data_IF_739330272208
#
_entry.id   IF_739330272208
#
_cell.length_a   1.000
_cell.length_b   1.000
_cell.length_c   1.000
_cell.angle_alpha   90.00
_cell.angle_beta   90.00
_cell.angle_gamma   90.00
#
_symmetry.space_group_name_H-M   'P 1'
#
loop_
_entity.id
_entity.type
_entity.pdbx_description
1 polymer ?
#
# COMPACT_ATOMS: atom_id res chain seq x y z
N UNK A 1 21.52 58.73 -27.47
CA UNK A 1 22.29 57.37 -27.42
C UNK A 1 23.06 57.07 -26.11
N UNK A 2 22.11 56.70 -25.19
CA UNK A 2 23.06 56.38 -23.94
C UNK A 2 22.76 55.46 -23.09
N UNK A 3 23.81 54.63 -23.61
CA UNK A 3 23.56 52.94 -22.95
C UNK A 3 23.40 52.76 -21.41
N UNK A 4 22.53 51.58 -21.42
CA UNK A 4 22.43 51.22 -20.05
C UNK A 4 24.04 50.41 -19.21
N UNK A 5 24.41 50.75 -18.26
CA UNK A 5 25.50 50.06 -17.30
C UNK A 5 25.24 49.05 -17.35
N UNK A 6 26.32 47.91 -17.39
CA UNK A 6 26.48 46.47 -17.23
C UNK A 6 26.58 46.64 -15.11
N UNK A 7 25.08 46.38 -14.67
CA UNK A 7 25.03 45.97 -13.25
C UNK A 7 26.17 44.72 -12.60
N UNK A 8 26.76 44.62 -11.56
CA UNK A 8 27.72 43.81 -11.33
C UNK A 8 27.48 42.25 -11.14
N UNK A 9 28.27 41.62 -11.75
CA UNK A 9 28.58 39.76 -11.58
C UNK A 9 29.06 40.26 -10.20
N UNK A 10 29.10 40.49 -9.44
CA UNK A 10 29.37 40.38 -7.70
C UNK A 10 29.66 38.97 -7.28
N UNK A 11 30.86 38.28 -7.71
CA UNK A 11 31.77 37.07 -7.62
C UNK A 11 31.47 36.62 -5.93
N UNK A 12 30.69 36.05 -5.36
CA UNK A 12 30.98 35.50 -3.77
C UNK A 12 32.12 35.32 -3.87
N UNK A 13 33.03 36.02 -2.76
CA UNK A 13 33.99 35.67 -2.60
C UNK A 13 34.16 34.82 -1.19
N UNK A 14 34.28 33.95 -1.35
CA UNK A 14 34.21 32.54 -0.23
C UNK A 14 35.51 32.53 0.28
N UNK A 15 35.39 32.85 1.55
CA UNK A 15 36.86 32.64 2.44
C UNK A 15 37.28 31.09 2.08
N UNK A 16 38.76 31.24 1.61
CA UNK A 16 39.97 29.62 1.62
C UNK A 16 39.64 29.06 2.56
N UNK A 17 39.09 29.61 4.21
CA UNK A 17 38.91 27.95 5.04
C UNK A 17 37.52 27.51 4.91
N UNK A 18 36.49 28.09 4.36
CA UNK A 18 35.55 27.81 4.09
C UNK A 18 35.50 26.62 2.73
N UNK A 19 36.54 26.99 1.79
CA UNK A 19 36.53 26.04 0.09
C UNK A 19 37.01 25.00 1.05
N UNK A 20 38.40 24.52 2.47
CA UNK A 20 38.88 23.69 2.76
C UNK A 20 37.61 22.90 3.77
N UNK A 21 37.07 23.46 4.19
CA UNK A 21 35.99 22.81 5.11
C UNK A 21 34.73 22.15 4.45
N UNK A 22 34.51 22.77 3.34
CA UNK A 22 33.67 22.18 2.42
C UNK A 22 34.83 20.79 1.87
N UNK A 23 35.45 20.47 1.10
CA UNK A 23 36.81 19.57 0.81
C UNK A 23 36.91 18.73 1.60
N UNK A 24 36.78 19.18 2.96
CA UNK A 24 37.09 17.82 3.50
C UNK A 24 35.60 17.37 4.52
N UNK A 25 34.55 17.45 3.89
CA UNK A 25 33.04 17.59 3.99
C UNK A 25 32.61 16.85 2.80
N UNK A 26 33.47 17.55 1.62
CA UNK A 26 32.75 15.94 0.24
C UNK A 26 33.55 15.20 0.64
N UNK A 27 34.75 14.84 1.06
CA UNK A 27 36.03 13.89 0.98
C UNK A 27 35.35 13.04 1.88
N UNK A 28 35.05 13.51 3.44
CA UNK A 28 34.56 12.64 4.07
C UNK A 28 32.96 11.81 3.63
N UNK A 29 32.24 12.23 2.98
CA UNK A 29 31.09 12.04 2.18
C UNK A 29 31.54 10.56 1.20
N UNK A 30 32.68 11.05 0.65
CA UNK A 30 32.63 10.01 0.11
C UNK A 30 33.49 8.26 -0.05
N UNK A 31 34.08 9.20 0.66
CA UNK A 31 34.84 7.57 1.90
C UNK A 31 33.56 7.37 2.88
N UNK A 32 32.37 7.58 3.20
CA UNK A 32 31.34 6.82 3.68
C UNK A 32 30.91 6.05 2.63
N UNK A 33 30.38 6.53 1.45
CA UNK A 33 29.81 6.06 0.58
C UNK A 33 30.08 5.42 -0.39
N UNK A 34 31.56 5.10 -0.20
CA UNK A 34 32.25 3.95 -0.99
C UNK A 34 32.07 2.78 0.24
N UNK A 35 32.29 2.66 1.85
CA UNK A 35 32.19 1.80 2.52
C UNK A 35 30.98 1.12 2.33
N UNK A 36 30.03 1.80 2.40
CA UNK A 36 28.07 1.30 2.34
C UNK A 36 28.41 0.60 1.02
N UNK A 37 29.30 1.04 0.00
CA UNK A 37 29.08 0.05 -1.19
C UNK A 37 29.74 -1.55 -0.90
N UNK A 38 30.43 -1.35 -0.37
CA UNK A 38 31.36 -2.62 0.02
C UNK A 38 30.75 -3.27 0.96
N UNK A 39 29.83 -2.41 1.76
CA UNK A 39 29.22 -3.26 2.86
C UNK A 39 27.69 -4.22 2.11
N UNK A 40 27.32 -3.27 0.55
CA UNK A 40 26.32 -3.80 0.32
C UNK A 40 26.60 -4.98 -0.91
N UNK A 41 27.83 -4.96 -1.12
CA UNK A 41 28.87 -5.90 -1.92
C UNK A 41 28.52 -7.23 -1.21
N UNK A 42 29.63 -6.91 0.32
CA UNK A 42 28.92 -8.70 1.06
C UNK A 42 28.03 -9.22 0.87
N UNK A 43 26.77 -8.19 1.53
CA UNK A 43 25.15 -8.86 1.32
C UNK A 43 25.22 -9.03 0.15
N UNK A 44 25.12 -9.21 -0.46
CA UNK A 44 24.66 -9.63 -2.17
C UNK A 44 25.20 -10.55 -2.61
N UNK A 45 26.50 -11.25 -2.15
CA UNK A 45 27.92 -12.34 -2.31
C UNK A 45 26.77 -13.49 -1.75
N UNK A 46 26.12 -13.16 -0.40
CA UNK A 46 25.70 -13.86 0.50
C UNK A 46 24.23 -14.92 0.02
N UNK A 47 23.34 -14.43 -1.06
CA UNK A 47 22.58 -14.76 -1.89
C UNK A 47 22.65 -15.70 -2.60
N UNK A 48 22.10 -17.05 -2.57
CA UNK A 48 22.24 -17.94 -3.19
C UNK A 48 21.38 -17.79 -4.70
N UNK A 49 21.96 -17.89 -5.73
CA UNK A 49 21.12 -18.01 -7.40
C UNK A 49 20.22 -19.01 -7.40
N UNK A 50 19.25 -18.10 -6.78
CA UNK A 50 17.88 -19.19 -7.84
C UNK A 50 18.18 -19.47 -9.12
N UNK A 51 18.83 -20.75 -9.70
CA UNK A 51 18.09 -21.28 -10.69
C UNK A 51 17.34 -21.32 -11.46
N UNK A 52 16.92 -20.54 -12.28
CA UNK A 52 15.63 -20.70 -13.16
C UNK A 52 15.81 -21.25 -14.21
N UNK A 53 14.69 -22.48 -13.81
CA UNK A 53 14.84 -23.14 -15.01
C UNK A 53 13.53 -23.31 -15.74
N UNK A 54 14.12 -22.96 -17.46
CA UNK A 54 13.21 -22.76 -18.87
C UNK A 54 11.78 -23.97 -18.88
N UNK A 55 10.68 -23.22 -19.03
CA UNK A 55 9.76 -24.47 -19.08
C UNK A 55 9.43 -24.84 -20.76
N UNK A 56 9.41 -25.94 -20.70
CA UNK A 56 9.16 -26.79 -21.88
C UNK A 56 8.01 -27.07 -22.48
N UNK A 57 7.80 -26.72 -23.97
CA UNK A 57 6.96 -26.71 -24.86
C UNK A 57 6.13 -28.10 -24.45
N UNK A 58 4.57 -27.73 -24.16
CA UNK A 58 3.65 -28.95 -24.14
C UNK A 58 2.82 -29.01 -25.75
N UNK A 59 2.82 -30.01 -26.40
CA UNK A 59 2.27 -30.35 -27.81
C UNK A 59 0.19 -30.73 -27.58
N UNK A 60 -0.13 -30.37 -28.64
CA UNK A 60 -1.74 -30.58 -28.40
C UNK A 60 -2.08 -31.96 -28.65
N UNK A 61 -3.21 -33.05 -27.85
CA UNK A 61 -3.83 -33.20 -28.89
C UNK A 61 -5.24 -33.97 -27.45
N UNK A 62 -6.59 -33.83 -28.09
CA UNK A 62 -7.52 -34.26 -27.21
C UNK A 62 -8.27 -35.53 -27.25
N UNK A 63 -8.97 -35.59 -26.00
CA UNK A 63 -10.17 -36.08 -25.71
C UNK A 63 -10.59 -37.16 -24.64
N UNK A 64 -11.70 -37.23 -24.04
CA UNK A 64 -12.12 -37.86 -23.58
C UNK A 64 -12.60 -37.63 -21.82
N UNK A 65 -13.78 -37.11 -21.42
CA UNK A 65 -14.07 -37.28 -20.04
C UNK A 65 -14.65 -39.26 -20.28
N UNK A 66 -14.47 -39.49 -18.88
CA UNK A 66 -16.00 -39.97 -18.03
C UNK A 66 -15.56 -39.55 -16.91
N UNK A 67 -17.04 -39.68 -16.06
CA UNK A 67 -17.31 -39.38 -14.34
C UNK A 67 -17.48 -40.68 -14.42
N UNK A 68 -16.54 -41.02 -13.03
CA UNK A 68 -17.66 -41.43 -12.34
C UNK A 68 -16.54 -41.61 -10.28
N UNK A 69 -17.92 -41.58 -9.61
CA UNK A 69 -17.59 -41.48 -8.19
C UNK A 69 -17.09 -42.20 -7.45
N UNK A 70 -16.65 -42.03 -5.93
CA UNK A 70 -16.48 -42.98 -4.88
C UNK A 70 -15.38 -43.22 -4.15
N UNK A 71 -14.53 -43.39 -3.07
CA UNK A 71 -15.46 -43.43 -2.37
C UNK A 71 -14.09 -42.70 -0.83
N UNK A 72 -14.89 -41.98 0.32
CA UNK A 72 -14.32 -41.90 1.11
C UNK A 72 -13.03 -42.96 1.73
N UNK A 73 -12.02 -42.27 2.28
CA UNK A 73 -11.35 -42.51 3.21
C UNK A 73 -11.02 -41.48 3.95
N UNK A 74 -11.01 -42.10 6.01
CA UNK A 74 -10.83 -41.16 6.75
C UNK A 74 -9.30 -41.33 6.54
N UNK A 75 -8.45 -40.76 6.88
CA UNK A 75 -7.00 -40.46 7.80
C UNK A 75 -7.12 -39.00 8.28
N UNK A 76 -7.14 -39.66 9.70
CA UNK A 76 -7.24 -38.50 10.97
C UNK A 76 -5.48 -38.79 10.17
N UNK A 77 -5.11 -37.17 10.26
CA UNK A 77 -3.30 -36.28 9.90
C UNK A 77 -4.15 -35.29 10.92
N UNK A 78 -2.49 -35.28 12.07
CA UNK A 78 -2.59 -34.73 12.98
C UNK A 78 -2.54 -33.47 13.07
N UNK A 79 -3.09 -32.50 14.01
CA UNK A 79 -2.94 -31.18 13.54
C UNK A 79 -1.34 -30.25 13.83
N UNK A 80 -1.36 -30.29 12.35
CA UNK A 80 0.01 -29.49 12.54
C UNK A 80 -0.67 -27.73 12.38
N UNK A 81 -1.49 -26.95 13.33
CA UNK A 81 -1.04 -25.41 13.53
C UNK A 81 -0.05 -25.43 13.51
N UNK A 82 0.54 -24.96 12.45
CA UNK A 82 1.24 -23.74 11.93
C UNK A 82 0.57 -23.18 10.80
N UNK A 83 -0.98 -22.48 11.10
CA UNK A 83 -1.86 -21.59 10.26
C UNK A 83 -1.55 -20.17 10.45
N UNK A 84 -0.30 -19.81 9.58
CA UNK A 84 -0.64 -18.53 9.39
C UNK A 84 -1.68 -17.95 8.49
N UNK A 85 -1.74 -16.79 8.32
CA UNK A 85 -3.54 -16.15 8.01
C UNK A 85 -2.89 -16.78 6.52
N UNK A 86 -4.61 -17.32 5.86
CA UNK A 86 -4.55 -17.70 4.50
C UNK A 86 -4.65 -16.80 3.52
N UNK A 87 -4.82 -15.42 4.21
CA UNK A 87 -5.07 -14.18 3.53
C UNK A 87 -5.10 -12.95 4.19
N UNK A 88 -4.21 -11.81 2.88
CA UNK A 88 -3.54 -10.94 3.43
C UNK A 88 -4.90 -9.97 3.84
N UNK A 89 -5.86 -10.04 3.04
CA UNK A 89 -6.30 -9.00 3.33
C UNK A 89 -7.16 -8.65 4.75
N UNK A 90 -7.55 -7.98 5.17
CA UNK A 90 -8.09 -7.73 7.00
C UNK A 90 -9.54 -8.12 6.85
N UNK A 91 -10.43 -8.77 5.85
CA UNK A 91 -11.81 -9.60 6.38
C UNK A 91 -11.74 -10.76 6.37
N UNK A 92 -10.42 -11.30 5.86
CA UNK A 92 -10.06 -12.61 6.30
C UNK A 92 -9.16 -13.00 7.53
N UNK A 93 -8.66 -12.14 8.68
CA UNK A 93 -7.94 -12.06 9.60
C UNK A 93 -9.14 -11.81 10.79
N UNK A 94 -8.75 -13.33 11.41
CA UNK A 94 -9.28 -13.48 13.07
C UNK A 94 -9.23 -12.70 13.82
N UNK A 95 -9.61 -12.65 14.87
CA UNK A 95 -9.24 -12.07 16.20
C UNK A 95 -8.23 -10.91 16.80
N UNK A 96 -7.33 -11.60 16.78
CA UNK A 96 -5.84 -10.44 17.13
C UNK A 96 -5.37 -10.27 15.98
N UNK A 97 -5.01 -11.07 14.74
CA UNK A 97 -4.82 -10.81 13.67
C UNK A 97 -5.45 -9.76 13.02
N UNK A 98 -6.77 -9.53 13.13
CA UNK A 98 -7.43 -8.56 12.79
C UNK A 98 -7.66 -6.95 13.18
N UNK A 99 -7.41 -7.33 14.46
CA UNK A 99 -7.16 -6.01 15.66
C UNK A 99 -5.70 -5.29 15.38
N UNK A 100 -4.27 -5.77 15.33
CA UNK A 100 -3.16 -5.81 14.91
C UNK A 100 -3.12 -5.11 13.29
N UNK A 101 -4.23 -5.60 12.49
CA UNK A 101 -3.96 -5.21 11.06
C UNK A 101 -4.69 -3.68 11.31
N UNK A 102 -5.96 -3.42 11.60
CA UNK A 102 -6.86 -2.24 11.80
C UNK A 102 -6.00 -1.35 12.52
N UNK A 103 -5.62 -1.37 13.20
CA UNK A 103 -4.07 -0.96 13.95
C UNK A 103 -3.03 -0.11 13.30
N UNK A 104 -2.87 -0.90 12.52
CA UNK A 104 -1.77 -0.55 11.14
C UNK A 104 -2.34 0.26 10.45
N UNK A 105 -3.90 0.18 9.50
CA UNK A 105 -4.67 0.74 8.80
C UNK A 105 -4.68 2.15 9.43
N UNK A 106 -5.06 2.01 10.35
CA UNK A 106 -5.75 3.30 11.26
C UNK A 106 -4.81 4.21 11.78
N UNK A 107 -3.56 3.85 11.85
CA UNK A 107 -2.31 4.91 11.39
C UNK A 107 -1.69 5.19 10.41
N UNK A 108 -1.17 4.47 8.57
CA UNK A 108 -1.68 5.09 7.59
C UNK A 108 -2.97 5.82 7.69
N UNK A 109 -3.48 5.29 7.96
CA UNK A 109 -4.97 6.49 7.56
C UNK A 109 -4.62 7.91 8.15
N UNK A 110 -4.58 7.78 9.65
CA UNK A 110 -4.27 8.97 10.21
C UNK A 110 -3.21 9.98 9.96
N UNK A 111 -1.73 9.44 9.46
CA UNK A 111 -0.36 9.57 9.50
C UNK A 111 0.17 10.22 7.96
N UNK A 112 -1.05 9.57 7.00
CA UNK A 112 -0.59 9.84 5.41
C UNK A 112 -1.98 9.83 4.78
N UNK A 113 -3.20 8.85 4.29
CA UNK A 113 -3.98 9.32 3.82
C UNK A 113 -4.89 10.61 4.07
N UNK A 114 -5.26 10.63 5.34
CA UNK A 114 -6.22 12.15 5.39
C UNK A 114 -5.06 13.08 5.36
N UNK A 115 -4.04 13.27 6.46
CA UNK A 115 -2.92 14.83 5.98
C UNK A 115 -2.94 15.13 4.41
N UNK A 116 -2.51 14.23 3.89
CA UNK A 116 -2.11 14.34 2.41
C UNK A 116 -3.19 14.88 1.06
N UNK A 117 -4.46 13.66 1.58
CA UNK A 117 -5.73 13.33 0.21
C UNK A 117 -6.82 14.06 0.90
N UNK A 118 -6.92 14.06 2.55
CA UNK A 118 -7.51 14.35 3.10
C UNK A 118 -8.66 16.11 2.97
N UNK A 119 -9.28 16.76 1.90
CA UNK A 119 -9.69 17.62 1.36
C UNK A 119 -11.19 17.94 2.26
N UNK A 120 -11.20 19.33 2.55
CA UNK A 120 -12.66 19.79 3.44
C UNK A 120 -13.75 18.66 3.06
N UNK A 121 -14.06 18.23 4.34
CA UNK A 121 -15.72 17.71 4.88
C UNK A 121 -16.70 18.56 4.17
N UNK A 122 -17.63 18.34 3.36
CA UNK A 122 -18.98 18.88 2.81
C UNK A 122 -19.89 18.02 2.87
N UNK A 123 -21.22 17.98 2.94
CA UNK A 123 -22.35 17.12 2.22
C UNK A 123 -22.47 16.91 0.90
N UNK A 124 -21.32 17.30 0.15
CA UNK A 124 -21.03 16.20 -1.00
C UNK A 124 -19.56 15.71 -1.29
N UNK A 125 -18.99 15.67 0.28
CA UNK A 125 -17.74 14.64 0.01
C UNK A 125 -17.32 14.27 1.79
N UNK A 126 -18.48 13.53 1.92
CA UNK A 126 -18.57 13.03 3.49
C UNK A 126 -17.27 12.35 4.06
N UNK A 127 -16.92 12.41 5.61
CA UNK A 127 -16.30 11.79 6.02
C UNK A 127 -16.76 11.12 7.44
N UNK A 128 -16.77 10.17 7.84
CA UNK A 128 -16.80 9.68 9.33
C UNK A 128 -15.83 9.43 10.22
N UNK A 129 -15.71 10.13 11.05
CA UNK A 129 -14.66 10.05 12.57
C UNK A 129 -14.66 8.54 12.83
N UNK A 130 -15.66 7.38 12.77
CA UNK A 130 -15.63 6.74 13.24
C UNK A 130 -15.58 5.54 11.70
N UNK A 131 -15.08 5.79 11.36
CA UNK A 131 -14.69 4.93 9.50
C UNK A 131 -14.80 3.57 9.83
N UNK A 132 -14.19 2.92 10.56
CA UNK A 132 -13.57 1.69 11.60
C UNK A 132 -15.10 0.86 11.72
N UNK A 133 -16.29 1.85 11.87
CA UNK A 133 -17.83 0.98 12.15
C UNK A 133 -18.40 0.43 10.97
N UNK A 134 -17.41 0.98 9.80
CA UNK A 134 -18.29 1.12 8.53
C UNK A 134 -17.36 -0.45 7.78
N UNK A 135 -18.06 -1.42 7.57
CA UNK A 135 -17.10 -2.71 7.16
C UNK A 135 -16.52 -2.32 6.23
N UNK A 136 -17.80 -1.89 4.74
CA UNK A 136 -17.46 -1.56 3.08
C UNK A 136 -15.93 -0.25 3.69
N UNK A 137 -15.93 0.51 4.30
CA UNK A 137 -14.78 1.27 4.48
C UNK A 137 -13.59 0.85 5.09
N UNK A 138 -13.61 -0.09 5.74
CA UNK A 138 -12.54 -0.80 6.31
C UNK A 138 -11.71 -1.87 5.08
N UNK A 139 -12.78 -2.44 4.32
CA UNK A 139 -12.32 -2.93 3.55
C UNK A 139 -11.67 -2.56 2.39
N UNK A 140 -12.36 -1.09 1.80
CA UNK A 140 -11.83 -0.15 0.77
C UNK A 140 -10.47 0.07 1.27
N UNK A 141 -10.52 0.53 2.46
CA UNK A 141 -9.56 1.62 2.95
C UNK A 141 -7.69 0.54 2.70
N UNK A 142 -8.31 -0.70 3.10
CA UNK A 142 -7.16 -1.70 3.55
C UNK A 142 -6.68 -1.71 2.21
N UNK A 143 -7.54 -2.35 1.32
CA UNK A 143 -7.19 -2.83 0.00
C UNK A 143 -6.45 -1.31 -1.02
N UNK A 144 -7.01 -0.38 -0.32
CA UNK A 144 -6.65 0.97 -1.28
C UNK A 144 -5.13 0.98 -0.58
N UNK A 145 -4.36 0.60 0.76
CA UNK A 145 -3.27 0.67 1.89
C UNK A 145 -2.16 -0.64 1.13
N UNK A 146 -2.84 -1.67 0.85
CA UNK A 146 -2.50 -3.04 0.04
C UNK A 146 -1.87 -2.25 -1.30
N UNK A 147 -2.29 -1.54 -1.89
CA UNK A 147 -1.84 -1.40 -3.04
C UNK A 147 -1.22 -0.30 -3.38
N UNK A 148 -1.33 0.02 -1.99
CA UNK A 148 -0.15 1.44 -1.67
C UNK A 148 1.44 1.30 -1.76
N UNK A 149 1.21 0.26 -0.46
CA UNK A 149 2.30 -0.62 -0.52
C UNK A 149 2.83 -0.76 -1.70
N UNK A 150 2.41 -1.71 -2.41
CA UNK A 150 2.64 -2.37 -3.44
C UNK A 150 3.19 -1.60 -4.78
N UNK A 151 2.61 -0.76 -5.02
CA UNK A 151 2.99 0.79 -6.28
C UNK A 151 3.60 1.40 -5.69
N UNK A 152 4.16 2.11 -3.97
CA UNK A 152 5.15 2.37 -4.19
C UNK A 152 6.30 1.79 -3.56
N UNK A 153 6.41 0.52 -3.74
CA UNK A 153 7.73 -0.13 -3.61
C UNK A 153 8.95 0.60 -4.41
N UNK A 154 9.69 0.63 -4.09
CA UNK A 154 10.81 0.79 -4.72
C UNK A 154 11.37 -0.32 -5.89
N UNK A 155 10.71 -1.22 -5.58
CA UNK A 155 10.66 -2.22 -7.35
C UNK A 155 9.55 -2.24 -7.90
N UNK A 156 8.28 -1.42 -7.79
CA UNK A 156 7.04 -0.80 -8.46
C UNK A 156 7.69 -0.08 -9.55
N UNK A 157 9.48 0.53 -9.80
CA UNK A 157 9.50 1.04 -10.91
C UNK A 157 8.99 2.43 -11.00
N UNK A 158 9.42 3.23 -11.28
CA UNK A 158 9.04 4.74 -11.92
C UNK A 158 7.84 5.04 -11.30
N UNK A 159 6.74 4.41 -12.24
CA UNK A 159 5.52 5.00 -12.63
C UNK A 159 4.29 4.51 -11.57
N UNK A 160 4.74 3.23 -10.78
CA UNK A 160 4.15 2.71 -9.88
C UNK A 160 3.53 3.79 -8.88
N UNK A 161 3.87 4.98 -8.63
CA UNK A 161 2.65 6.21 -7.70
C UNK A 161 1.95 6.72 -8.74
N UNK A 162 1.92 6.80 -9.90
CA UNK A 162 0.75 7.74 -10.91
C UNK A 162 0.06 6.18 -10.94
N UNK A 163 0.25 5.15 -11.16
CA UNK A 163 -0.28 3.98 -11.31
C UNK A 163 -1.67 3.72 -10.34
N UNK A 164 -0.75 4.16 -8.57
CA UNK A 164 -1.55 3.92 -7.59
C UNK A 164 -2.65 5.11 -7.14
N UNK A 165 -2.38 6.16 -7.64
CA UNK A 165 -3.36 7.53 -7.66
C UNK A 165 -4.61 7.06 -8.80
N UNK A 166 -4.20 6.67 -10.31
CA UNK A 166 -5.11 6.80 -10.75
C UNK A 166 -6.26 5.46 -10.83
N UNK A 167 -5.57 3.54 -10.35
CA UNK A 167 -6.49 2.80 -10.68
C UNK A 167 -6.82 2.35 -9.19
N UNK A 168 -6.24 3.06 -8.20
CA UNK A 168 -6.33 2.61 -6.74
C UNK A 168 -7.32 4.17 -5.84
N UNK A 169 -6.30 4.76 -5.91
CA UNK A 169 -6.90 5.89 -5.06
C UNK A 169 -7.97 7.01 -5.48
N UNK A 170 -7.94 7.67 -6.53
CA UNK A 170 -9.12 8.08 -6.99
C UNK A 170 -10.41 7.63 -6.88
N UNK A 171 -10.55 6.16 -7.49
CA UNK A 171 -12.17 5.42 -7.34
C UNK A 171 -12.21 4.80 -5.85
N UNK A 172 -11.46 4.63 -5.43
CA UNK A 172 -12.13 4.48 -3.53
C UNK A 172 -12.30 5.83 -2.76
N UNK A 173 -11.51 7.01 -2.91
CA UNK A 173 -11.67 8.37 -3.15
C UNK A 173 -13.31 8.45 -3.16
N UNK A 174 -13.61 8.36 -4.66
CA UNK A 174 -14.65 9.06 -5.38
C UNK A 174 -15.73 7.62 -4.21
N UNK A 175 -16.07 6.55 -4.25
CA UNK A 175 -16.69 5.79 -4.06
C UNK A 175 -17.06 6.00 -2.41
N UNK A 176 -16.17 6.10 -1.64
CA UNK A 176 -16.25 6.45 -0.21
C UNK A 176 -16.81 8.05 0.20
N UNK A 177 -16.45 8.93 -0.43
CA UNK A 177 -16.95 10.39 -0.38
C UNK A 177 -17.74 10.69 -0.95
N UNK A 178 -18.19 10.20 -2.08
CA UNK A 178 -19.82 10.13 -2.96
C UNK A 178 -20.96 10.26 -1.46
N UNK A 179 -21.76 10.50 -1.45
CA UNK A 179 -23.22 11.23 -0.55
C UNK A 179 -23.90 10.33 -0.41
N UNK A 180 -24.32 9.14 -1.46
CA UNK A 180 -24.77 8.04 -1.59
C UNK A 180 -23.52 6.68 -0.38
N UNK A 181 -22.56 7.10 -0.55
CA UNK A 181 -21.27 6.13 -0.08
C UNK A 181 -21.26 5.97 1.40
N UNK A 182 -21.01 5.06 1.91
CA UNK A 182 -20.64 4.73 2.99
C UNK A 182 -20.65 5.66 4.31
N UNK A 183 -20.24 6.46 3.74
CA UNK A 183 -20.24 7.97 4.74
C UNK A 183 -21.29 8.97 4.83
N UNK A 184 -21.88 8.96 3.31
CA UNK A 184 -23.45 9.75 3.64
C UNK A 184 -24.47 10.26 4.45
N UNK A 185 -24.64 9.46 5.24
CA UNK A 185 -25.28 9.17 6.38
C UNK A 185 -24.96 9.61 7.61
N UNK A 186 -23.58 9.68 7.67
CA UNK A 186 -22.82 10.04 9.01
C UNK A 186 -23.23 11.77 8.99
N UNK A 187 -22.90 12.42 8.29
CA UNK A 187 -23.17 13.73 7.91
C UNK A 187 -24.14 14.62 7.73
N UNK A 188 -25.38 13.86 7.90
CA UNK A 188 -26.80 13.81 7.53
C UNK A 188 -27.64 14.26 8.95
N UNK A 189 -26.89 13.77 9.86
CA UNK A 189 -27.29 13.96 11.35
C UNK A 189 -26.25 13.71 12.42
N UNK A 190 -26.08 14.67 12.68
CA UNK A 190 -25.08 14.64 13.92
C UNK A 190 -24.83 13.81 15.29
N UNK A 191 -26.12 13.51 15.65
CA UNK A 191 -26.39 12.78 16.99
C UNK A 191 -26.68 11.46 16.70
N UNK A 192 -26.93 10.75 15.16
CA UNK A 192 -27.33 9.90 14.95
C UNK A 192 -26.16 8.77 13.89
N UNK A 193 -25.28 8.08 14.41
CA UNK A 193 -24.48 7.34 13.70
C UNK A 193 -25.13 6.49 13.16
N UNK A 194 -24.96 6.34 11.79
CA UNK A 194 -25.59 5.39 10.65
C UNK A 194 -24.77 4.46 10.17
N UNK A 195 -24.25 3.97 10.91
CA UNK A 195 -22.99 2.91 10.70
C UNK A 195 -24.33 1.12 10.63
N UNK A 196 -25.17 1.56 9.73
CA UNK A 196 -25.47 0.02 9.78
C UNK A 196 -25.75 -0.28 8.32
N UNK A 197 -25.49 -2.06 8.40
CA UNK A 197 -25.38 -2.84 7.12
C UNK A 197 -26.99 -3.02 6.52
N UNK A 198 -27.36 -3.29 5.09
CA UNK A 198 -28.60 -4.17 5.02
C UNK A 198 -28.33 -4.83 5.78
N UNK A 199 -28.99 -5.70 5.84
CA UNK A 199 -29.78 -7.49 7.01
C UNK A 199 -29.33 -8.33 5.66
N UNK A 200 -28.49 -9.54 5.42
CA UNK A 200 -28.28 -10.83 4.81
C UNK A 200 -29.76 -11.09 4.76
N UNK A 201 -30.35 -11.52 3.72
CA UNK A 201 -31.28 -12.31 3.46
C UNK A 201 -31.60 -13.67 4.33
N UNK A 202 -32.55 -14.05 5.10
CA UNK A 202 -32.48 -15.34 5.72
C UNK A 202 -32.01 -16.07 4.49
N UNK A 203 -31.13 -17.19 5.44
CA UNK A 203 -30.54 -18.53 4.66
C UNK A 203 -31.70 -19.31 4.23
N UNK A 204 -31.36 -19.68 3.01
CA UNK A 204 -32.81 -21.14 2.59
C UNK A 204 -32.82 -21.69 3.67
N UNK A 205 -33.39 -22.19 4.39
CA UNK A 205 -33.78 -23.32 5.29
C UNK A 205 -32.69 -23.75 5.73
N UNK A 206 -32.32 -24.05 7.05
CA UNK A 206 -30.92 -24.48 8.16
C UNK A 206 -31.76 -26.50 8.30
#
# INVERSE_FOLDING_TARGET
>A
MSGPGHDGDESVRIPDHDLDDLVCTVTRLVAASRKQSETLARLTDDQPAVELQEPGEPTAEPGAVPVSSRSADTQDLGASQDDGPSSVFILALDGKAYAEELAALTRWVHDLLLPVYGREITTGRPWCRQWQEHPEAVARLHALWLAWQQLTDIEAGLTGPSTWHRDHLDPTWMQLRMPDGPFGACTTSPGRPNHRLLASPEPAGA
#
